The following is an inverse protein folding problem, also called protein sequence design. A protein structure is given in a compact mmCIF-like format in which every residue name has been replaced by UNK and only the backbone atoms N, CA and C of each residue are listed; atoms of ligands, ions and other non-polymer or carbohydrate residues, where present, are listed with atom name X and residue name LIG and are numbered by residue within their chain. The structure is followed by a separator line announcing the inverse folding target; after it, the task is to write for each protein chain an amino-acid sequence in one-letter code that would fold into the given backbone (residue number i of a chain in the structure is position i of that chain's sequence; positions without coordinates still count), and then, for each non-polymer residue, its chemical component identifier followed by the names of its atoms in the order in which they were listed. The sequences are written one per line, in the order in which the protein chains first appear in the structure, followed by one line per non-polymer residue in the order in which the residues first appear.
data_IF_681576214321
#
_entry.id   IF_681576214321
#
_cell.length_a   1.000
_cell.length_b   1.000
_cell.length_c   1.000
_cell.angle_alpha   90.00
_cell.angle_beta   90.00
_cell.angle_gamma   90.00
#
_symmetry.space_group_name_H-M   'P 1'
#
loop_
_entity.id
_entity.type
_entity.pdbx_description
1 polymer ?
#
# COMPACT_ATOMS: atom_id res chain seq x y z
N UNK A 1 1.53 -1.45 -14.22
CA UNK A 1 0.54 -2.13 -14.07
C UNK A 1 -0.80 -1.56 -13.36
N UNK A 2 -1.92 -2.07 -13.81
CA UNK A 2 -3.43 -1.45 -13.55
C UNK A 2 -4.19 -2.68 -12.31
N UNK A 3 -4.34 -1.97 -11.01
CA UNK A 3 -4.49 -3.19 -10.08
C UNK A 3 -5.56 -2.68 -9.57
N UNK A 4 -6.00 -3.24 -8.46
CA UNK A 4 -7.06 -3.11 -7.07
C UNK A 4 -6.94 -3.61 -5.93
N UNK A 5 -7.76 -3.55 -4.72
CA UNK A 5 -7.84 -4.04 -4.05
C UNK A 5 -9.30 -4.25 -3.30
N UNK A 6 -9.75 -5.42 -3.43
CA UNK A 6 -11.72 -5.70 -3.54
C UNK A 6 -11.80 -6.43 -2.21
N UNK A 7 -11.25 -6.18 -0.89
CA UNK A 7 -11.18 -7.23 0.38
C UNK A 7 -10.31 -8.28 0.08
N UNK A 8 -10.14 -8.04 1.00
CA UNK A 8 -8.89 -9.48 1.63
C UNK A 8 -9.10 -11.03 1.62
N UNK A 9 -8.32 -11.68 0.42
CA UNK A 9 -8.95 -13.13 0.23
C UNK A 9 -9.53 -13.43 -1.10
N UNK A 10 -9.83 -11.98 -1.92
CA UNK A 10 -11.45 -12.15 -2.47
C UNK A 10 -11.34 -11.92 -4.16
N UNK A 11 -10.48 -13.44 -4.71
CA UNK A 11 -10.39 -13.20 -6.27
C UNK A 11 -11.35 -13.01 -6.99
N UNK A 12 -13.17 -13.45 -6.58
CA UNK A 12 -13.65 -13.77 -7.03
C UNK A 12 -14.34 -12.16 -7.33
N UNK A 13 -14.28 -11.22 -6.06
CA UNK A 13 -14.47 -9.57 -6.16
C UNK A 13 -13.91 -9.20 -7.26
N UNK A 14 -12.54 -9.65 -7.59
CA UNK A 14 -12.00 -8.85 -8.20
C UNK A 14 -12.09 -8.74 -9.52
N UNK A 15 -12.57 -10.69 -9.91
CA UNK A 15 -13.05 -10.59 -11.05
C UNK A 15 -14.61 -10.13 -11.58
N UNK A 16 -15.08 -9.77 -10.68
CA UNK A 16 -16.22 -9.00 -11.07
C UNK A 16 -16.46 -7.62 -11.10
N UNK A 17 -15.14 -6.99 -10.68
CA UNK A 17 -14.75 -5.69 -10.84
C UNK A 17 -13.91 -5.51 -12.21
N UNK A 18 -13.23 -6.94 -12.67
CA UNK A 18 -12.49 -6.66 -14.00
C UNK A 18 -13.80 -6.62 -14.83
N UNK A 19 -15.01 -7.31 -14.61
CA UNK A 19 -16.28 -7.28 -15.33
C UNK A 19 -17.01 -6.12 -15.68
N UNK A 20 -17.08 -4.94 -14.40
CA UNK A 20 -17.29 -3.76 -14.54
C UNK A 20 -16.80 -3.04 -15.14
N UNK A 21 -15.59 -2.74 -14.64
CA UNK A 21 -14.37 -1.54 -15.08
C UNK A 21 -14.39 -2.13 -16.99
N UNK A 22 -14.95 -3.93 -17.18
CA UNK A 22 -14.66 -3.79 -18.20
C UNK A 22 -13.17 -4.06 -19.09
N UNK A 23 -12.61 -4.39 -18.12
CA UNK A 23 -10.85 -4.22 -18.24
C UNK A 23 -9.91 -5.40 -17.28
N UNK A 24 -8.90 -5.90 -17.74
CA UNK A 24 -8.37 -6.86 -16.99
C UNK A 24 -7.73 -6.11 -16.36
N UNK A 25 -7.42 -6.48 -14.78
CA UNK A 25 -6.50 -6.30 -13.72
C UNK A 25 -4.90 -7.05 -14.16
N UNK A 26 -3.66 -6.40 -13.73
CA UNK A 26 -2.47 -7.33 -13.84
C UNK A 26 -1.93 -7.37 -12.53
N UNK A 27 -2.65 -6.76 -11.51
CA UNK A 27 -2.52 -6.64 -10.34
C UNK A 27 -3.39 -6.12 -9.27
N UNK A 28 -2.68 -7.04 -8.30
CA UNK A 28 -3.59 -7.24 -6.94
C UNK A 28 -2.86 -6.97 -5.34
N UNK A 29 -3.60 -5.98 -4.43
CA UNK A 29 -3.12 -5.74 -3.04
C UNK A 29 -4.31 -6.76 -2.38
N UNK A 30 -3.35 -7.07 -1.46
CA UNK A 30 -3.99 -7.64 -0.10
C UNK A 30 -2.76 -7.21 1.05
N UNK A 31 -3.68 -7.89 2.51
CA UNK A 31 -3.21 -6.96 3.92
C UNK A 31 -3.28 -8.64 4.53
N UNK A 32 -1.72 -8.65 4.90
CA UNK A 32 -1.59 -9.50 6.34
C UNK A 32 -1.22 -8.45 7.55
N UNK A 33 -2.61 -8.10 7.93
CA UNK A 33 -2.80 -7.20 8.78
C UNK A 33 -2.09 -7.45 10.30
N UNK A 34 -1.83 -6.69 11.12
CA UNK A 34 -1.78 -6.75 12.86
C UNK A 34 -2.39 -8.01 13.07
N UNK A 35 -2.19 -8.48 14.31
CA UNK A 35 -3.01 -8.95 15.45
C UNK A 35 -3.80 -8.55 16.30
N UNK A 36 -4.43 -8.73 17.01
CA UNK A 36 -5.84 -8.16 18.37
C UNK A 36 -4.34 -8.06 19.37
N UNK A 37 -4.54 -6.66 20.04
CA UNK A 37 -3.72 -6.98 21.25
C UNK A 37 -3.97 -7.64 22.19
N UNK A 38 -3.26 -8.45 22.81
CA UNK A 38 -3.47 -9.59 23.92
C UNK A 38 -4.11 -10.53 23.08
N UNK A 39 -3.52 -11.14 22.08
CA UNK A 39 -3.39 -12.27 20.85
C UNK A 39 -2.33 -13.53 21.30
N UNK A 40 -3.30 -14.59 21.94
CA UNK A 40 -2.59 -15.28 22.54
C UNK A 40 -0.93 -15.82 21.76
N UNK A 41 -0.94 -15.82 20.41
CA UNK A 41 -0.25 -16.03 19.41
C UNK A 41 -0.24 -14.96 18.11
N UNK A 42 0.32 -13.45 18.57
CA UNK A 42 0.57 -12.54 17.75
C UNK A 42 1.59 -12.61 16.59
N UNK A 43 2.14 -13.51 16.22
CA UNK A 43 2.93 -13.49 15.13
C UNK A 43 2.29 -14.45 14.11
N UNK A 44 1.00 -15.18 14.63
CA UNK A 44 0.60 -16.44 14.08
C UNK A 44 0.28 -16.16 11.94
N UNK A 45 -0.43 -14.98 11.77
CA UNK A 45 -0.59 -14.33 10.81
C UNK A 45 0.77 -14.25 9.89
N UNK A 46 1.65 -14.29 10.39
CA UNK A 46 2.82 -13.75 9.75
C UNK A 46 3.87 -15.49 9.91
N UNK A 47 3.76 -15.57 10.86
CA UNK A 47 4.97 -17.05 10.77
C UNK A 47 3.60 -18.27 9.74
N UNK A 48 2.61 -17.81 9.65
CA UNK A 48 1.64 -19.06 8.82
C UNK A 48 1.00 -17.76 7.65
N UNK A 49 1.34 -17.16 6.62
CA UNK A 49 0.30 -16.89 5.60
C UNK A 49 -0.43 -17.25 4.40
N UNK A 50 -0.38 -18.53 4.81
CA UNK A 50 -1.07 -19.59 3.56
C UNK A 50 -2.58 -19.64 3.31
N UNK A 51 -3.29 -19.08 4.49
CA UNK A 51 -4.31 -18.20 4.15
C UNK A 51 -4.70 -17.67 2.68
N UNK A 52 -3.68 -16.23 3.02
CA UNK A 52 -3.65 -15.73 1.16
C UNK A 52 -3.32 -15.95 0.39
N UNK A 53 -1.99 -16.93 0.15
CA UNK A 53 -1.30 -17.31 -0.35
C UNK A 53 -2.02 -18.70 -1.97
N UNK A 54 -2.75 -19.28 -0.28
CA UNK A 54 -3.94 -20.47 -1.14
C UNK A 54 -4.92 -19.39 -2.03
N UNK A 55 -5.30 -18.61 -1.96
CA UNK A 55 -6.24 -17.75 -2.47
C UNK A 55 -5.73 -16.81 -3.93
N UNK A 56 -4.28 -17.03 -3.68
CA UNK A 56 -3.77 -15.30 -4.90
C UNK A 56 -3.11 -16.45 -5.53
N UNK A 57 -2.04 -17.52 -5.32
CA UNK A 57 -1.49 -18.02 -5.63
C UNK A 57 -1.78 -18.64 -7.25
N UNK A 58 -2.80 -18.95 -7.51
CA UNK A 58 -3.61 -19.81 -9.08
C UNK A 58 -4.44 -19.05 -9.70
N UNK A 59 -4.46 -17.32 -9.38
CA UNK A 59 -4.63 -16.14 -9.99
C UNK A 59 -3.60 -15.62 -11.16
N UNK A 60 -4.32 -14.88 -12.14
CA UNK A 60 -3.31 -14.37 -12.99
C UNK A 60 -2.79 -13.04 -12.74
N UNK A 61 -3.24 -12.82 -11.61
CA UNK A 61 -2.29 -10.78 -11.16
C UNK A 61 -1.32 -11.14 -10.51
N UNK A 62 -0.54 -10.51 -10.35
CA UNK A 62 0.77 -9.96 -9.64
C UNK A 62 0.04 -9.52 -7.94
N UNK A 63 0.59 -10.49 -7.29
CA UNK A 63 0.24 -9.93 -6.23
C UNK A 63 0.92 -9.15 -5.24
N UNK A 64 0.60 -7.91 -4.60
CA UNK A 64 1.16 -7.13 -3.33
C UNK A 64 0.71 -7.48 -2.48
N UNK A 65 1.44 -7.82 -0.80
CA UNK A 65 0.88 -7.73 0.24
C UNK A 65 1.42 -6.90 1.08
N UNK A 66 0.23 -6.34 1.52
CA UNK A 66 0.96 -5.50 2.57
C UNK A 66 0.96 -5.98 3.90
N UNK A 67 2.02 -6.01 4.83
CA UNK A 67 3.02 -6.92 5.55
C UNK A 67 3.20 -6.25 6.93
N UNK A 68 2.20 -6.50 7.94
CA UNK A 68 2.77 -5.71 9.47
C UNK A 68 4.09 -6.10 10.02
N UNK A 69 4.43 -4.73 10.10
CA UNK A 69 5.96 -5.20 10.70
C UNK A 69 6.15 -5.77 11.53
N UNK A 70 5.01 -5.36 12.92
CA UNK A 70 4.87 -5.32 14.25
C UNK A 70 3.52 -6.17 14.26
N UNK A 71 3.18 -7.66 14.93
CA UNK A 71 1.95 -8.05 15.21
C UNK A 71 1.46 -6.60 16.06
N UNK A 72 1.43 -6.59 17.05
CA UNK A 72 0.37 -5.52 18.13
C UNK A 72 1.78 -4.78 18.82
N UNK A 73 1.10 -3.84 19.64
CA UNK A 73 2.49 -2.93 20.07
C UNK A 73 3.27 -3.17 21.05
N UNK A 74 3.26 -4.34 21.56
CA UNK A 74 4.14 -4.50 22.88
C UNK A 74 5.39 -4.85 22.13
N UNK A 75 5.58 -5.34 20.56
CA UNK A 75 6.46 -5.68 20.13
C UNK A 75 7.38 -4.50 19.37
N UNK A 76 8.74 -3.49 19.28
CA UNK A 76 9.01 -2.53 18.60
C UNK A 76 10.45 -2.39 17.71
N UNK A 77 10.20 -1.37 17.16
CA UNK A 77 11.25 -1.66 16.01
C UNK A 77 12.57 -1.54 16.07
N UNK A 78 13.30 -1.30 17.60
CA UNK A 78 14.59 -1.26 18.11
C UNK A 78 14.95 -2.71 18.24
N UNK A 79 13.74 -3.49 19.11
CA UNK A 79 14.04 -5.44 18.88
C UNK A 79 13.89 -5.70 17.62
N UNK A 80 12.94 -5.46 16.64
CA UNK A 80 13.16 -5.82 15.09
C UNK A 80 14.80 -5.44 13.97
N UNK A 81 15.23 -4.28 14.90
CA UNK A 81 16.44 -3.81 13.89
C UNK A 81 17.67 -4.53 14.66
N UNK A 82 17.61 -5.36 15.60
CA UNK A 82 18.31 -6.54 15.96
C UNK A 82 18.16 -7.58 15.55
N UNK A 83 17.12 -7.63 15.19
CA UNK A 83 17.06 -8.86 14.54
C UNK A 83 16.15 -10.54 15.14
N UNK A 84 15.60 -9.57 16.43
CA UNK A 84 14.80 -10.43 17.29
C UNK A 84 13.68 -11.20 16.48
N UNK A 85 13.28 -10.42 15.65
CA UNK A 85 11.92 -11.66 14.90
C UNK A 85 12.09 -11.65 14.04
N UNK A 86 13.63 -12.06 13.18
CA UNK A 86 13.85 -12.73 11.99
C UNK A 86 13.46 -14.07 11.59
N UNK A 87 13.08 -15.00 12.71
CA UNK A 87 12.61 -16.59 12.74
C UNK A 87 11.11 -16.31 12.06
N UNK A 88 10.44 -15.56 12.26
CA UNK A 88 9.43 -15.26 12.06
C UNK A 88 9.50 -14.72 10.27
N UNK A 89 10.27 -13.96 9.96
CA UNK A 89 10.18 -13.79 8.49
C UNK A 89 10.65 -14.95 7.70
N UNK A 90 11.48 -15.67 8.27
CA UNK A 90 12.16 -16.66 7.73
C UNK A 90 10.89 -17.46 7.58
N UNK A 91 10.14 -17.84 8.18
CA UNK A 91 8.68 -18.63 8.17
C UNK A 91 7.78 -17.98 7.32
N UNK A 92 7.74 -17.21 7.30
CA UNK A 92 6.85 -16.32 6.22
C UNK A 92 7.25 -16.27 5.10
N UNK A 93 8.25 -16.21 4.65
CA UNK A 93 9.14 -16.83 3.26
C UNK A 93 9.07 -17.78 2.77
N UNK A 94 9.38 -18.38 3.93
CA UNK A 94 9.15 -20.21 3.51
C UNK A 94 7.91 -20.51 2.53
N UNK A 95 6.84 -20.46 3.83
CA UNK A 95 5.78 -20.38 3.24
C UNK A 95 5.15 -19.82 2.25
N UNK A 96 4.81 -18.53 1.42
CA UNK A 96 4.81 -18.09 0.42
C UNK A 96 5.80 -18.89 -0.33
N UNK A 97 6.93 -19.09 -0.58
CA UNK A 97 7.65 -19.74 -1.33
C UNK A 97 7.07 -21.06 -1.60
N UNK A 98 7.01 -22.01 -0.80
CA UNK A 98 5.97 -23.00 -1.08
C UNK A 98 4.30 -23.00 -1.50
N UNK A 99 4.18 -22.59 -1.27
CA UNK A 99 2.39 -22.09 -1.76
C UNK A 99 2.48 -21.17 -3.25
N UNK A 100 3.54 -21.02 -3.84
CA UNK A 100 3.85 -20.54 -5.28
C UNK A 100 3.33 -19.38 -5.09
N UNK A 101 3.94 -18.33 -4.18
CA UNK A 101 4.19 -17.10 -3.84
C UNK A 101 4.77 -16.14 -3.29
N UNK A 102 6.30 -17.02 -3.94
CA UNK A 102 7.32 -16.35 -4.24
C UNK A 102 7.81 -15.24 -4.59
N UNK A 103 7.32 -14.81 -5.55
CA UNK A 103 7.21 -13.59 -6.35
C UNK A 103 6.42 -12.33 -6.09
N UNK A 104 5.93 -12.46 -4.89
CA UNK A 104 4.65 -11.64 -4.40
C UNK A 104 5.68 -9.93 -4.03
N UNK A 105 5.08 -9.39 -4.33
CA UNK A 105 5.66 -7.32 -3.71
C UNK A 105 5.08 -7.58 -2.81
N UNK A 106 6.10 -7.07 -1.55
CA UNK A 106 6.05 -6.98 -0.31
C UNK A 106 6.16 -5.25 0.52
N UNK A 107 4.92 -5.02 0.44
CA UNK A 107 4.71 -3.95 1.24
C UNK A 107 4.73 -3.83 2.90
N UNK A 108 6.08 -3.71 3.04
CA UNK A 108 6.04 -3.82 4.50
C UNK A 108 5.88 -2.76 5.65
N UNK A 109 5.13 -2.56 6.43
CA UNK A 109 4.85 -1.52 7.45
C UNK A 109 4.48 -0.53 6.66
N UNK A 110 3.28 -0.74 5.93
CA UNK A 110 2.78 0.59 5.17
C UNK A 110 2.07 1.60 6.04
N UNK A 111 2.46 3.00 5.58
CA UNK A 111 1.91 4.30 6.02
C UNK A 111 2.80 4.74 7.43
N UNK A 112 3.98 4.19 7.22
CA UNK A 112 4.79 4.12 8.72
C UNK A 112 4.84 5.96 8.92
N UNK A 113 5.06 6.68 8.08
CA UNK A 113 4.74 8.32 8.72
C UNK A 113 3.95 8.56 8.88
N UNK A 114 2.63 7.51 9.20
CA UNK A 114 1.56 8.10 10.29
C UNK A 114 1.27 7.63 11.44
N UNK A 115 0.81 7.49 12.74
CA UNK A 115 0.76 7.09 14.12
C UNK A 115 0.04 6.26 14.56
N UNK A 116 -0.21 5.87 13.71
CA UNK A 116 -1.61 4.78 13.68
C UNK A 116 -1.47 3.06 14.17
N UNK A 117 -0.23 2.83 13.46
CA UNK A 117 0.00 1.52 13.53
C UNK A 117 1.64 1.39 14.51
N UNK A 118 1.41 -0.34 15.01
CA UNK A 118 2.65 -0.35 15.86
C UNK A 118 4.26 0.09 15.24
N UNK A 119 4.30 0.07 13.82
CA UNK A 119 5.37 -0.02 13.51
C UNK A 119 5.88 1.57 12.68
N UNK A 120 4.72 2.71 13.65
CA UNK A 120 5.11 3.76 12.80
C UNK A 120 6.42 4.53 13.19
N UNK A 121 7.21 4.98 12.54
CA UNK A 121 8.69 5.32 12.40
C UNK A 121 8.89 6.80 13.13
N UNK A 122 7.85 7.64 13.44
CA UNK A 122 8.00 8.94 13.81
C UNK A 122 9.08 8.75 15.19
N UNK A 123 10.33 9.48 15.31
CA UNK A 123 11.19 9.76 16.37
C UNK A 123 11.61 8.24 16.51
N UNK A 124 11.57 7.19 15.70
CA UNK A 124 11.78 6.06 15.36
C UNK A 124 12.59 5.22 14.36
N UNK A 125 12.78 6.40 13.28
CA UNK A 125 13.29 6.23 11.71
C UNK A 125 14.27 5.45 11.52
N UNK A 126 15.29 5.67 12.20
CA UNK A 126 16.72 4.61 12.66
C UNK A 126 16.42 3.03 12.56
N UNK A 127 15.84 2.89 13.72
CA UNK A 127 14.89 1.47 14.13
C UNK A 127 14.20 0.73 13.01
N UNK A 128 13.38 1.90 12.27
CA UNK A 128 12.47 1.33 11.10
C UNK A 128 13.32 1.10 9.78
N UNK A 129 13.77 1.83 9.85
CA UNK A 129 14.95 0.99 8.74
C UNK A 129 15.79 0.18 9.25
N UNK A 130 16.06 -0.07 10.12
CA UNK A 130 17.38 -1.31 10.38
C UNK A 130 15.92 -2.19 10.35
N UNK A 131 14.93 -2.35 11.01
CA UNK A 131 13.75 -3.69 10.94
C UNK A 131 13.69 -3.73 9.83
N UNK A 132 13.52 -3.26 9.09
CA UNK A 132 13.21 -3.24 7.54
C UNK A 132 14.77 -3.86 6.53
N UNK A 133 15.68 -3.72 6.87
CA UNK A 133 16.88 -4.54 6.35
C UNK A 133 16.98 -5.63 6.76
N UNK A 134 16.35 -6.00 8.60
CA UNK A 134 16.84 -7.40 8.58
C UNK A 134 15.53 -8.29 7.87
N UNK A 135 14.31 -7.38 8.07
CA UNK A 135 13.34 -8.32 7.23
C UNK A 135 13.62 -8.89 5.94
N UNK A 136 14.04 -7.55 4.68
CA UNK A 136 14.83 -7.79 3.55
C UNK A 136 16.00 -8.78 3.56
N UNK A 137 16.76 -8.94 4.77
CA UNK A 137 18.00 -9.68 4.20
C UNK A 137 17.62 -11.07 4.44
N UNK A 138 16.47 -11.44 5.39
CA UNK A 138 16.04 -12.45 5.79
C UNK A 138 15.57 -13.40 4.55
N UNK A 139 14.33 -12.62 4.56
CA UNK A 139 13.59 -13.04 2.90
C UNK A 139 14.37 -13.80 1.83
N UNK A 140 15.48 -12.21 1.71
CA UNK A 140 16.10 -13.12 0.89
C UNK A 140 16.95 -14.18 0.63
N UNK A 141 17.13 -14.73 1.80
CA UNK A 141 18.39 -16.02 2.12
C UNK A 141 16.88 -17.09 1.94
N UNK A 142 15.67 -17.09 1.99
CA UNK A 142 14.93 -17.91 1.51
C UNK A 142 15.00 -18.89 0.24
N UNK A 143 15.37 -19.91 0.33
CA UNK A 143 15.16 -20.56 -1.35
C UNK A 143 14.10 -20.52 -2.24
N UNK A 144 14.05 -19.81 -3.61
CA UNK A 144 13.37 -20.21 -4.20
C UNK A 144 12.29 -18.84 -3.96
N UNK A 145 12.51 -17.63 -3.25
CA UNK A 145 12.08 -16.78 -3.24
C UNK A 145 12.75 -15.75 -4.27
N UNK A 146 11.72 -14.91 -5.07
CA UNK A 146 11.88 -13.29 -6.13
C UNK A 146 10.97 -12.44 -5.50
N UNK A 147 11.11 -11.85 -4.08
CA UNK A 147 10.53 -11.10 -3.46
C UNK A 147 10.49 -9.33 -3.76
N UNK A 148 9.92 -8.88 -4.46
CA UNK A 148 10.14 -7.39 -4.57
C UNK A 148 9.44 -6.34 -3.47
N UNK A 149 10.25 -5.03 -2.92
CA UNK A 149 9.81 -4.80 -1.82
C UNK A 149 9.48 -3.29 -2.07
N UNK A 150 8.45 -3.05 -1.58
CA UNK A 150 7.70 -1.44 -2.12
C UNK A 150 7.53 -0.87 -0.24
N UNK A 151 8.32 0.05 -0.41
CA UNK A 151 8.33 1.21 0.65
C UNK A 151 7.46 2.44 0.32
N UNK A 152 6.63 2.32 1.61
CA UNK A 152 5.19 2.99 1.40
C UNK A 152 5.12 4.02 2.58
N UNK A 153 4.73 5.30 2.63
CA UNK A 153 4.24 6.20 3.37
C UNK A 153 2.68 6.88 2.90
N UNK A 154 2.56 7.35 3.35
CA UNK A 154 1.32 7.67 3.56
C UNK A 154 1.09 9.36 2.63
N UNK A 155 0.02 9.79 2.15
CA UNK A 155 0.25 11.06 1.62
C UNK A 155 -0.43 12.01 2.66
N UNK A 156 0.25 13.51 2.37
CA UNK A 156 -0.21 14.44 3.45
C UNK A 156 0.48 14.61 4.76
N UNK A 157 0.70 13.04 5.44
CA UNK A 157 1.29 12.98 6.90
C UNK A 157 2.96 13.07 7.13
N UNK A 158 3.26 14.34 7.70
CA UNK A 158 4.72 14.76 8.03
C UNK A 158 5.10 14.18 9.63
N UNK A 159 4.50 13.00 9.81
CA UNK A 159 4.81 12.45 11.23
C UNK A 159 6.03 11.43 11.49
N UNK A 160 7.22 11.24 10.44
CA UNK A 160 8.29 10.91 10.47
C UNK A 160 8.99 11.81 9.50
N UNK A 161 10.54 11.92 9.64
CA UNK A 161 11.50 11.92 9.02
C UNK A 161 11.82 10.61 7.91
N UNK A 162 11.46 11.10 6.55
CA UNK A 162 11.14 10.01 5.19
C UNK A 162 13.18 9.82 4.99
N UNK A 163 13.36 10.60 4.74
CA UNK A 163 15.20 10.70 4.64
C UNK A 163 15.73 9.32 5.35
N UNK A 164 15.60 9.56 6.68
CA UNK A 164 15.75 8.74 8.10
C UNK A 164 15.55 7.29 7.93
N UNK A 165 14.32 7.55 7.62
CA UNK A 165 13.20 6.01 7.70
C UNK A 165 14.06 5.41 6.77
N UNK A 166 14.66 5.58 5.61
CA UNK A 166 14.77 5.33 4.14
C UNK A 166 15.90 3.91 4.37
N UNK A 167 15.68 3.07 4.18
CA UNK A 167 16.41 1.85 4.48
C UNK A 167 17.83 1.38 3.79
N UNK A 168 17.65 2.46 2.48
CA UNK A 168 18.94 2.35 1.32
C UNK A 168 18.31 1.50 0.24
N UNK A 169 18.61 1.64 -1.17
CA UNK A 169 17.95 1.43 -2.49
C UNK A 169 18.35 0.06 -2.62
N UNK A 170 19.17 -0.48 -1.86
CA UNK A 170 19.73 -2.07 -2.05
C UNK A 170 18.27 -2.86 -1.62
N UNK A 171 17.75 -2.19 -0.84
CA UNK A 171 16.72 -2.99 0.07
C UNK A 171 15.32 -2.92 -0.22
N UNK A 172 15.10 -1.82 -1.27
CA UNK A 172 13.87 -1.20 -1.81
C UNK A 172 13.73 -1.14 -3.30
N UNK A 173 12.40 -2.49 -4.01
CA UNK A 173 12.24 -2.18 -5.52
C UNK A 173 11.22 -1.19 -6.26
N UNK A 174 10.33 -0.74 -5.05
CA UNK A 174 9.36 0.45 -5.22
C UNK A 174 9.14 1.63 -4.17
N UNK A 175 9.40 3.27 -4.74
CA UNK A 175 8.78 4.08 -4.10
C UNK A 175 7.77 3.73 -4.01
N UNK A 176 6.56 3.93 -3.00
CA UNK A 176 5.22 3.53 -2.66
C UNK A 176 4.78 5.20 -2.22
N UNK A 177 3.82 5.60 -2.13
CA UNK A 177 2.57 6.15 -1.86
C UNK A 177 1.28 5.79 -1.94
N UNK A 178 0.15 5.96 -0.76
CA UNK A 178 -0.74 5.92 0.15
C UNK A 178 -1.52 7.30 -0.39
N UNK A 179 -2.48 7.54 -1.36
CA UNK A 179 -2.42 8.81 -1.66
C UNK A 179 -4.58 8.67 -2.26
N UNK A 180 -4.99 9.00 -1.71
CA UNK A 180 -6.13 9.58 -1.58
C UNK A 180 -6.46 11.00 -1.80
N UNK A 181 -7.92 11.30 -2.15
CA UNK A 181 -8.70 12.18 -2.55
C UNK A 181 -9.10 13.08 -0.81
N UNK A 182 -7.75 13.59 0.05
CA UNK A 182 -7.85 14.31 1.07
C UNK A 182 -7.32 15.60 1.31
N UNK A 183 -8.54 16.32 1.77
CA UNK A 183 -7.48 17.77 1.72
C UNK A 183 -8.11 18.16 2.83
N UNK A 184 -7.60 19.51 3.45
CA UNK A 184 -8.15 20.51 4.63
C UNK A 184 -8.65 21.74 3.88
N UNK A 185 -8.93 21.65 2.60
CA UNK A 185 -9.55 22.30 2.22
C UNK A 185 -11.19 21.98 1.86
N UNK A 186 -12.24 22.08 2.86
CA UNK A 186 -13.07 21.71 2.77
C UNK A 186 -14.16 22.57 1.82
N UNK A 187 -14.86 21.84 0.84
CA UNK A 187 -15.80 22.63 0.16
C UNK A 187 -15.02 23.16 -1.28
N UNK A 188 -13.37 23.36 -1.26
CA UNK A 188 -12.85 23.38 -2.39
C UNK A 188 -13.10 22.70 -3.78
N UNK A 189 -12.87 23.26 -4.79
CA UNK A 189 -13.05 22.92 -6.10
C UNK A 189 -11.90 21.79 -6.32
N UNK A 190 -12.20 20.67 -7.21
CA UNK A 190 -11.69 19.63 -7.16
C UNK A 190 -9.81 20.09 -7.63
N UNK A 191 -9.59 21.18 -8.78
CA UNK A 191 -8.55 21.65 -8.91
C UNK A 191 -7.79 22.07 -7.63
N UNK A 192 -8.15 23.02 -6.72
CA UNK A 192 -8.02 23.66 -5.65
C UNK A 192 -7.27 21.88 -4.82
N UNK A 193 -8.18 21.49 -4.80
CA UNK A 193 -7.86 20.04 -3.64
C UNK A 193 -6.68 18.96 -5.05
N UNK A 194 -6.93 19.29 -6.15
CA UNK A 194 -5.52 18.90 -6.53
C UNK A 194 -3.85 19.16 -6.44
N UNK A 195 -3.95 21.11 -6.63
CA UNK A 195 -2.97 21.42 -5.98
C UNK A 195 -2.54 21.13 -4.82
N UNK A 196 -3.14 21.10 -3.85
CA UNK A 196 -2.68 20.18 -2.23
C UNK A 196 -2.44 18.78 -2.64
N UNK A 197 -2.86 17.93 -3.44
CA UNK A 197 -2.61 16.77 -3.69
C UNK A 197 -0.41 16.73 -4.09
N UNK A 198 -0.49 17.62 -4.94
CA UNK A 198 0.81 18.02 -5.69
C UNK A 198 1.78 18.61 -4.56
N UNK A 199 1.60 19.38 -3.51
CA UNK A 199 1.95 20.66 -3.02
C UNK A 199 1.86 19.67 -1.45
N UNK A 200 1.24 19.69 -0.88
CA UNK A 200 1.41 19.07 0.52
C UNK A 200 2.27 17.98 0.91
N UNK A 201 2.65 17.93 2.22
CA UNK A 201 4.09 17.01 2.86
C UNK A 201 3.93 15.81 2.51
N UNK A 202 4.96 15.25 1.80
CA UNK A 202 4.72 13.60 1.24
C UNK A 202 3.56 13.52 0.39
N UNK A 203 3.58 14.44 -0.50
CA UNK A 203 2.92 14.75 -2.03
C UNK A 203 3.22 14.38 -3.18
N UNK A 204 2.31 14.30 -4.28
CA UNK A 204 3.13 13.63 -5.43
C UNK A 204 4.34 14.58 -6.00
N UNK A 205 4.34 15.55 -5.59
CA UNK A 205 5.95 16.23 -6.13
C UNK A 205 6.94 15.46 -5.42
N UNK A 206 6.56 15.45 -4.03
CA UNK A 206 7.63 14.84 -3.24
C UNK A 206 8.01 13.49 -3.45
N UNK A 207 6.74 12.61 -3.99
CA UNK A 207 6.68 11.36 -4.89
C UNK A 207 7.87 10.67 -5.64
N UNK A 208 7.18 11.82 -6.55
CA UNK A 208 8.39 12.00 -7.87
C UNK A 208 9.79 12.06 -7.70
N UNK A 209 9.73 13.32 -7.30
CA UNK A 209 11.40 13.70 -6.82
C UNK A 209 11.88 12.65 -5.87
N UNK A 210 11.79 11.77 -5.07
CA UNK A 210 12.08 10.82 -4.24
C UNK A 210 12.40 9.81 -5.10
N UNK A 211 11.55 9.55 -5.31
CA UNK A 211 12.00 7.97 -6.28
C UNK A 211 13.17 8.29 -7.83
N UNK A 212 12.60 9.63 -8.08
CA UNK A 212 14.22 9.64 -8.88
C UNK A 212 15.32 9.88 -8.54
N UNK A 213 15.63 10.34 -7.32
CA UNK A 213 16.40 10.61 -6.51
C UNK A 213 16.97 8.91 -6.64
N UNK A 214 16.23 8.12 -5.97
CA UNK A 214 16.64 6.94 -5.49
C UNK A 214 16.47 6.24 -6.67
N UNK A 215 16.32 6.39 -7.80
CA UNK A 215 16.23 5.88 -9.14
C UNK A 215 15.43 4.42 -8.85
N UNK A 216 14.17 4.84 -8.09
CA UNK A 216 12.90 3.86 -8.16
C UNK A 216 12.16 3.81 -9.04
N UNK A 217 11.56 3.30 -9.39
CA UNK A 217 10.21 3.33 -10.46
C UNK A 217 8.95 3.28 -9.06
N UNK A 218 8.50 4.37 -9.38
CA UNK A 218 7.18 4.48 -8.58
C UNK A 218 5.70 3.22 -8.10
N UNK A 219 4.98 3.21 -7.36
CA UNK A 219 3.50 2.73 -7.02
C UNK A 219 2.49 3.69 -6.15
N UNK A 220 1.44 2.98 -6.58
CA UNK A 220 0.26 3.41 -5.49
C UNK A 220 -0.01 2.20 -5.48
N UNK A 221 0.42 1.36 -4.04
CA UNK A 221 -0.31 0.58 -3.43
C UNK A 221 -1.80 0.86 -3.20
N UNK A 222 -2.55 1.88 -2.86
CA UNK A 222 -3.53 2.41 -2.51
C UNK A 222 -3.88 3.75 -3.36
N UNK A 223 -5.17 4.11 -3.88
CA UNK A 223 -5.22 5.33 -4.26
C UNK A 223 -7.10 5.31 -4.16
N UNK A 224 -7.29 6.75 -4.60
CA UNK A 224 -8.97 6.61 -4.75
C UNK A 224 -9.87 7.77 -3.94
N UNK A 225 -10.81 7.68 -4.22
CA UNK A 225 -11.48 9.23 -3.91
C UNK A 225 -12.24 8.87 -2.48
N UNK A 226 -12.56 9.13 -1.74
CA UNK A 226 -13.15 9.26 -0.30
C UNK A 226 -14.67 10.00 0.62
N UNK A 227 -15.07 9.57 1.29
CA UNK A 227 -15.70 10.10 1.77
C UNK A 227 -15.48 10.95 3.13
N UNK A 228 -14.54 10.35 3.29
CA UNK A 228 -14.17 10.52 5.40
C UNK A 228 -14.80 10.89 6.62
N UNK A 229 -15.62 10.53 6.69
CA UNK A 229 -16.82 10.61 7.64
C UNK A 229 -15.92 11.09 9.21
N UNK A 230 -15.04 10.75 9.64
CA UNK A 230 -14.95 11.19 10.45
C UNK A 230 -14.32 12.65 10.44
N UNK A 231 -14.03 13.59 9.66
CA UNK A 231 -13.61 15.02 9.37
C UNK A 231 -13.84 15.43 8.17
N UNK A 232 -14.72 15.28 7.83
CA UNK A 232 -15.15 15.47 6.60
C UNK A 232 -13.80 16.24 5.42
N UNK A 233 -12.78 15.73 5.61
CA UNK A 233 -12.00 15.95 4.61
C UNK A 233 -11.95 14.71 3.05
N UNK A 234 -12.79 14.17 3.40
CA UNK A 234 -12.81 13.57 1.94
C UNK A 234 -13.03 14.21 0.17
N UNK A 235 -12.79 14.33 -0.54
CA UNK A 235 -13.82 14.98 -2.30
C UNK A 235 -14.59 14.67 -2.49
N UNK A 236 -15.34 13.14 -2.23
CA UNK A 236 -16.25 12.59 -2.55
C UNK A 236 -16.56 12.36 -4.04
N UNK A 237 -17.81 12.38 -4.61
CA UNK A 237 -17.49 12.45 -5.64
C UNK A 237 -16.95 12.96 -6.86
N UNK A 238 -15.25 13.36 -6.72
CA UNK A 238 -14.42 13.86 -7.11
C UNK A 238 -14.16 13.17 -8.54
N UNK A 239 -14.51 13.46 -10.37
CA UNK A 239 -14.15 13.15 -11.34
C UNK A 239 -12.78 13.89 -11.91
N UNK A 240 -12.50 14.92 -11.06
CA UNK A 240 -11.58 15.64 -11.99
C UNK A 240 -10.14 15.02 -10.57
N UNK A 241 -10.45 14.73 -9.50
CA UNK A 241 -9.20 13.85 -8.98
C UNK A 241 -8.93 12.59 -10.14
N UNK A 242 -9.67 11.80 -10.00
CA UNK A 242 -9.32 10.32 -11.10
C UNK A 242 -8.83 10.73 -12.53
N UNK A 243 -8.77 12.07 -12.73
CA UNK A 243 -8.62 12.46 -14.28
C UNK A 243 -6.95 12.84 -13.96
N UNK A 244 -6.93 13.56 -12.90
CA UNK A 244 -5.72 13.80 -12.60
C UNK A 244 -4.88 12.94 -12.39
N UNK A 245 -5.19 11.82 -11.52
CA UNK A 245 -4.54 10.65 -10.93
C UNK A 245 -4.04 10.04 -12.05
N UNK A 246 -5.15 9.50 -12.92
CA UNK A 246 -4.25 8.78 -14.12
C UNK A 246 -3.59 9.06 -14.99
N UNK A 247 -3.80 10.65 -15.19
CA UNK A 247 -2.84 11.57 -16.24
C UNK A 247 -1.37 11.84 -14.96
N UNK A 248 -1.45 11.62 -13.78
CA UNK A 248 -0.20 11.25 -13.33
C UNK A 248 0.58 10.23 -13.95
N UNK A 249 -0.34 8.92 -13.23
CA UNK A 249 0.65 7.39 -13.59
C UNK A 249 0.58 7.39 -15.09
N UNK A 250 -0.05 8.29 -15.97
CA UNK A 250 0.67 7.63 -17.45
C UNK A 250 1.94 8.84 -17.40
N UNK A 251 2.04 9.62 -16.76
CA UNK A 251 3.43 10.70 -17.32
C UNK A 251 4.69 10.03 -16.25
N UNK A 252 4.66 9.42 -15.36
CA UNK A 252 5.68 8.63 -14.30
C UNK A 252 5.81 7.50 -14.47
N UNK A 253 7.20 6.94 -14.04
CA UNK A 253 7.37 5.80 -14.18
C UNK A 253 7.19 4.91 -12.98
N UNK A 254 5.41 4.61 -13.49
CA UNK A 254 5.21 3.85 -11.90
C UNK A 254 5.03 2.06 -12.67
N UNK A 255 5.61 1.33 -11.94
CA UNK A 255 5.36 -0.01 -11.72
C UNK A 255 3.95 -0.55 -11.54
N UNK A 256 3.14 -0.06 -10.83
CA UNK A 256 1.85 -0.27 -10.76
C UNK A 256 1.19 0.71 -9.78
N UNK A 257 -0.37 0.59 -10.13
CA UNK A 257 -1.28 1.36 -9.35
C UNK A 257 -2.58 0.93 -9.08
N UNK A 258 -2.89 0.45 -8.05
CA UNK A 258 -4.12 -0.30 -7.55
C UNK A 258 -5.07 0.52 -6.99
N UNK A 259 -5.95 0.96 -7.38
CA UNK A 259 -7.71 1.44 -6.88
C UNK A 259 -7.96 0.76 -5.55
N UNK A 260 -8.15 1.73 -4.16
CA UNK A 260 -8.80 1.02 -3.25
C UNK A 260 -10.14 0.75 -3.18
N UNK A 261 -11.13 0.16 -3.58
CA UNK A 261 -12.39 -0.40 -3.97
C UNK A 261 -12.71 -1.10 -2.71
N UNK A 262 -12.70 -0.69 -1.44
CA UNK A 262 -13.31 -1.13 -0.19
C UNK A 262 -14.11 0.32 0.64
N UNK A 263 -14.76 -0.37 1.75
CA UNK A 263 -14.96 0.71 2.74
C UNK A 263 -14.46 0.45 3.96
N UNK A 264 -13.71 1.45 4.20
CA UNK A 264 -12.76 1.39 5.43
C UNK A 264 -13.17 2.10 6.27
N UNK A 265 -12.55 1.88 7.51
CA UNK A 265 -12.94 2.74 8.99
C UNK A 265 -13.43 3.84 8.62
N UNK A 266 -12.32 4.36 7.77
CA UNK A 266 -12.29 5.87 7.91
C UNK A 266 -12.60 6.55 6.83
N UNK A 267 -13.73 5.74 5.59
CA UNK A 267 -14.90 6.18 4.66
C UNK A 267 -14.71 4.91 3.45
N UNK A 268 -15.78 5.75 2.48
CA UNK A 268 -15.64 4.71 1.59
C UNK A 268 -15.18 5.18 0.54
N UNK A 269 -14.66 4.46 -0.52
CA UNK A 269 -13.75 4.38 -1.39
C UNK A 269 -14.10 3.81 -3.07
N UNK A 270 -15.95 2.94 -2.96
CA UNK A 270 -15.97 1.98 -3.89
C UNK A 270 -16.68 2.45 -4.73
N UNK A 271 -16.01 2.20 -6.36
CA UNK A 271 -16.77 3.17 -7.37
C UNK A 271 -17.88 2.19 -7.64
N UNK A 272 -18.03 1.12 -7.66
CA UNK A 272 -18.87 0.17 -7.83
C UNK A 272 -20.17 0.29 -7.51
N UNK A 273 -20.22 1.21 -6.67
CA UNK A 273 -21.48 1.52 -6.04
C UNK A 273 -21.70 2.72 -6.60
N UNK A 274 -23.05 3.04 -6.03
CA UNK A 274 -23.77 4.59 -6.67
C UNK A 274 -23.93 5.82 -5.83
N UNK A 275 -22.69 5.65 -4.88
CA UNK A 275 -21.82 6.68 -3.80
C UNK A 275 -21.07 7.75 -4.94
N UNK A 276 -20.49 7.37 -5.68
CA UNK A 276 -19.38 8.39 -6.56
C UNK A 276 -19.81 7.82 -7.79
N UNK A 277 -21.13 8.13 -8.78
CA UNK A 277 -22.05 7.93 -10.03
C UNK A 277 -20.77 8.53 -10.74
N UNK A 278 -20.07 10.29 -10.98
CA UNK A 278 -19.15 10.84 -11.56
C UNK A 278 -17.77 9.98 -11.77
N UNK A 279 -17.33 10.04 -10.67
CA UNK A 279 -15.69 9.14 -10.46
C UNK A 279 -15.78 8.14 -10.97
N UNK A 280 -16.90 7.30 -10.61
CA UNK A 280 -17.68 6.20 -11.24
C UNK A 280 -17.08 6.15 -12.61
N UNK A 281 -17.84 6.96 -13.57
CA UNK A 281 -18.01 6.88 -14.33
C UNK A 281 -16.83 7.28 -15.19
N UNK A 282 -15.56 8.29 -15.16
CA UNK A 282 -14.80 9.03 -15.32
C UNK A 282 -13.37 7.81 -15.20
N UNK A 283 -13.77 6.79 -14.33
CA UNK A 283 -12.54 5.79 -14.26
C UNK A 283 -12.51 4.83 -15.36
N UNK A 284 -13.99 4.84 -15.64
CA UNK A 284 -14.19 3.59 -16.39
C UNK A 284 -13.67 3.81 -17.83
N UNK A 285 -13.76 5.38 -18.04
CA UNK A 285 -13.56 6.11 -19.07
C UNK A 285 -11.73 6.09 -19.45
N UNK A 286 -10.93 6.87 -18.19
CA UNK A 286 -9.98 7.06 -18.28
C UNK A 286 -9.02 5.93 -18.41
N UNK A 287 -9.25 4.98 -17.54
CA UNK A 287 -8.74 3.57 -17.57
C UNK A 287 -8.82 2.72 -19.29
N UNK A 288 -9.35 3.28 -19.51
CA UNK A 288 -9.71 2.69 -21.06
C UNK A 288 -8.52 2.76 -22.37
N UNK A 289 -8.28 4.39 -22.13
CA UNK A 289 -7.58 5.34 -22.57
C UNK A 289 -5.91 4.55 -22.51
#
# INVERSE_FOLDING_TARGET
MLGVFRGSGKPDEVGAYETWLGKPMSHVVDFVGRAAEGAANPWAKIDDPSWWANRWRDTPWQLSMSTAMLPTSVFTLAEGAKGTYNSHWDKFGRVMVAKGCGDAILRLGWEFNGKFFPWAAGGKEAAYAGYWRQIVTTLRKVPGQAFKFDWCPLAGVGGADLVKAWPGGTYVDFVGLDAYDTSNLIGSTGAKRWESQLTRVTGLNWHAKFAAEQKKPMSFPEWGVTTRVNDNLGGGDDPYYITQMWKWIKSHNFAYASYFEDNAVDGDHRLMTSQFPKASAEYRRVVKL
#
